data_IF_791625120028
#
_entry.id   IF_791625120028
#
_cell.length_a   1.000
_cell.length_b   1.000
_cell.length_c   1.000
_cell.angle_alpha   90.00
_cell.angle_beta   90.00
_cell.angle_gamma   90.00
#
_symmetry.space_group_name_H-M   'P 1'
#
loop_
_entity.id
_entity.type
_entity.pdbx_description
1 polymer ?
#
# COMPACT_ATOMS: atom_id res chain seq x y z
N UNK A 1 36.57 -26.75 33.91
CA UNK A 1 35.12 -27.12 33.04
C UNK A 1 33.82 -27.03 33.76
N UNK A 2 33.10 -28.15 34.38
CA UNK A 2 32.08 -27.80 34.84
C UNK A 2 31.62 -26.75 35.90
N UNK A 3 32.49 -26.64 36.84
CA UNK A 3 31.91 -25.37 37.65
C UNK A 3 31.92 -24.05 37.25
N UNK A 4 33.04 -23.85 35.68
CA UNK A 4 33.26 -22.35 35.07
C UNK A 4 31.88 -22.39 34.32
N UNK A 5 31.36 -23.34 33.51
CA UNK A 5 29.56 -23.40 32.82
C UNK A 5 28.89 -22.62 33.97
N UNK A 6 28.94 -23.43 35.40
CA UNK A 6 27.96 -22.65 35.95
C UNK A 6 27.85 -20.82 36.20
N UNK A 7 29.07 -20.83 36.49
CA UNK A 7 29.58 -19.36 36.89
C UNK A 7 28.98 -18.35 35.21
N UNK A 8 29.23 -19.29 34.47
CA UNK A 8 29.33 -18.30 33.42
C UNK A 8 27.51 -18.55 32.79
N UNK A 9 27.22 -19.20 33.04
CA UNK A 9 25.35 -19.19 33.72
C UNK A 9 24.60 -18.76 33.96
N UNK A 10 25.49 -18.63 35.34
CA UNK A 10 24.83 -17.05 36.01
C UNK A 10 24.76 -15.82 35.70
N UNK A 11 26.17 -15.79 35.45
CA UNK A 11 26.50 -14.18 34.52
C UNK A 11 25.79 -13.78 33.55
N UNK A 12 25.33 -14.87 32.47
CA UNK A 12 24.11 -14.86 31.53
C UNK A 12 22.83 -14.60 32.30
N UNK A 13 22.44 -15.04 33.17
CA UNK A 13 21.02 -14.71 33.77
C UNK A 13 21.47 -13.25 34.69
N UNK A 14 22.16 -13.24 34.69
CA UNK A 14 22.42 -11.55 35.50
C UNK A 14 22.44 -10.26 34.59
N UNK A 15 23.17 -10.76 33.15
CA UNK A 15 23.14 -9.95 31.95
C UNK A 15 21.85 -9.80 31.46
N UNK A 16 21.12 -11.06 31.38
CA UNK A 16 19.49 -10.90 30.91
C UNK A 16 18.37 -9.97 31.63
N UNK A 17 18.79 -9.91 32.93
CA UNK A 17 18.07 -8.85 33.93
C UNK A 17 18.36 -8.01 33.73
N UNK A 18 20.02 -7.26 33.53
CA UNK A 18 19.87 -6.08 33.16
C UNK A 18 19.73 -5.67 31.59
N UNK A 19 18.26 -6.88 31.05
CA UNK A 19 18.34 -6.04 29.49
C UNK A 19 19.47 -6.32 28.52
N UNK A 20 20.19 -7.20 28.90
CA UNK A 20 21.16 -7.34 27.95
C UNK A 20 21.02 -8.95 27.24
N UNK A 21 20.07 -8.94 26.67
CA UNK A 21 19.51 -10.29 26.19
C UNK A 21 20.36 -11.20 25.54
N UNK A 22 20.91 -10.35 24.25
CA UNK A 22 21.87 -10.71 23.49
C UNK A 22 23.10 -11.07 23.82
N UNK A 23 23.88 -10.67 24.29
CA UNK A 23 24.92 -11.02 25.29
C UNK A 23 24.56 -12.16 26.53
N UNK A 24 23.58 -12.26 26.68
CA UNK A 24 22.91 -13.98 27.46
C UNK A 24 23.15 -14.84 26.77
N UNK A 25 22.43 -14.56 25.72
CA UNK A 25 22.40 -15.55 25.02
C UNK A 25 23.88 -16.14 24.45
N UNK A 26 24.28 -15.31 23.65
CA UNK A 26 25.99 -15.62 23.57
C UNK A 26 26.89 -16.29 24.49
N UNK A 27 26.47 -16.05 25.58
CA UNK A 27 27.54 -16.45 26.43
C UNK A 27 26.81 -18.10 26.96
N UNK A 28 25.60 -17.86 26.92
CA UNK A 28 24.63 -19.39 26.69
C UNK A 28 24.75 -20.40 26.09
N UNK A 29 25.11 -20.06 24.56
CA UNK A 29 25.50 -20.50 23.11
C UNK A 29 27.26 -20.98 23.11
N UNK A 30 27.84 -20.30 23.88
CA UNK A 30 29.23 -20.44 23.97
C UNK A 30 29.56 -21.73 25.30
N UNK A 31 28.72 -21.68 26.25
CA UNK A 31 28.92 -22.90 26.87
C UNK A 31 27.94 -24.26 26.24
N UNK A 32 27.31 -24.09 25.79
CA UNK A 32 26.62 -25.28 24.96
C UNK A 32 27.48 -25.64 23.57
N UNK A 33 28.32 -25.06 22.99
CA UNK A 33 29.06 -24.97 22.09
C UNK A 33 30.70 -25.99 23.15
N UNK A 34 30.63 -26.20 24.27
CA UNK A 34 31.54 -27.07 24.88
C UNK A 34 30.95 -28.55 25.89
N UNK A 35 29.72 -27.93 25.91
CA UNK A 35 28.63 -29.19 26.29
C UNK A 35 27.53 -29.01 26.37
N UNK A 36 27.04 -29.65 25.28
CA UNK A 36 25.29 -29.66 24.49
C UNK A 36 24.52 -30.92 25.45
N UNK A 37 25.22 -31.49 26.33
CA UNK A 37 24.41 -32.24 27.27
C UNK A 37 23.93 -31.51 28.54
N UNK A 38 23.98 -30.26 28.26
CA UNK A 38 23.57 -29.76 29.76
C UNK A 38 21.88 -28.93 29.10
N UNK A 39 21.26 -29.69 30.03
CA UNK A 39 20.12 -29.54 30.52
C UNK A 39 19.68 -28.00 30.80
N UNK A 40 20.09 -27.43 31.68
CA UNK A 40 20.20 -26.19 32.45
C UNK A 40 20.81 -25.35 31.60
N UNK A 41 21.43 -25.22 30.36
CA UNK A 41 21.80 -24.15 29.26
C UNK A 41 20.87 -23.94 28.49
N UNK A 42 20.44 -25.32 28.19
CA UNK A 42 19.23 -25.43 27.10
C UNK A 42 17.84 -24.63 27.97
N UNK A 43 17.47 -24.79 29.12
CA UNK A 43 16.70 -24.11 29.29
C UNK A 43 16.55 -23.02 29.97
N UNK A 44 17.50 -22.44 29.99
CA UNK A 44 17.81 -20.91 30.36
C UNK A 44 17.55 -20.09 28.99
N UNK A 45 18.33 -20.60 27.67
CA UNK A 45 18.53 -20.33 26.50
C UNK A 45 16.67 -20.19 26.02
N UNK A 46 16.27 -21.50 26.31
CA UNK A 46 14.80 -20.78 26.17
C UNK A 46 13.87 -20.20 26.74
N UNK A 47 14.42 -19.69 27.97
CA UNK A 47 13.49 -18.72 28.97
C UNK A 47 13.86 -17.19 28.28
N UNK A 48 15.51 -16.76 27.69
CA UNK A 48 15.94 -15.51 27.16
C UNK A 48 15.36 -15.20 25.68
N UNK A 49 15.56 -16.35 24.72
CA UNK A 49 15.26 -16.54 23.38
C UNK A 49 13.48 -16.28 23.23
N UNK A 50 13.56 -14.62 22.57
CA UNK A 50 12.14 -14.31 21.60
C UNK A 50 11.78 -15.34 20.84
N UNK A 51 12.20 -15.49 19.84
CA UNK A 51 11.84 -17.05 19.27
C UNK A 51 11.37 -17.92 19.37
N UNK A 52 10.05 -18.34 18.85
CA UNK A 52 9.54 -19.11 19.22
C UNK A 52 9.60 -20.91 18.93
N UNK A 53 10.46 -20.64 17.66
CA UNK A 53 11.01 -21.80 17.01
C UNK A 53 11.93 -21.97 17.87
N UNK A 54 13.03 -21.32 18.33
CA UNK A 54 14.25 -21.31 18.74
C UNK A 54 14.03 -22.10 20.37
N UNK A 55 12.94 -21.08 20.94
CA UNK A 55 12.41 -21.79 22.34
C UNK A 55 11.82 -23.34 21.87
N UNK A 56 11.37 -23.24 21.30
CA UNK A 56 10.85 -24.83 20.93
C UNK A 56 12.08 -25.74 21.04
N UNK A 57 13.00 -25.80 20.08
CA UNK A 57 14.05 -26.63 19.77
C UNK A 57 14.93 -26.74 21.41
N UNK A 58 15.32 -25.58 21.63
CA UNK A 58 16.04 -25.60 23.29
C UNK A 58 14.98 -26.13 24.58
N UNK A 59 13.79 -26.15 24.01
CA UNK A 59 12.88 -27.15 25.17
C UNK A 59 12.56 -28.52 24.92
N UNK A 60 12.78 -28.67 23.61
CA UNK A 60 12.93 -30.02 22.80
C UNK A 60 14.17 -30.96 23.63
N UNK A 61 15.15 -29.84 23.23
CA UNK A 61 16.67 -30.67 23.87
C UNK A 61 16.51 -31.04 25.54
N UNK A 62 16.06 -29.82 26.32
CA UNK A 62 15.97 -30.24 27.31
C UNK A 62 15.45 -31.23 27.64
N UNK A 63 14.21 -31.93 27.40
CA UNK A 63 13.22 -32.92 27.03
C UNK A 63 14.20 -34.00 26.63
N UNK A 64 15.01 -34.26 25.80
CA UNK A 64 15.98 -35.09 25.39
C UNK A 64 16.63 -35.82 26.30
N UNK A 65 17.48 -34.42 26.86
CA UNK A 65 18.26 -35.08 27.75
C UNK A 65 18.11 -35.19 28.94
N UNK A 66 16.88 -34.99 29.74
CA UNK A 66 16.23 -35.02 30.68
C UNK A 66 14.76 -34.89 30.59
N UNK A 67 14.29 -35.81 30.45
CA UNK A 67 12.80 -35.89 30.11
C UNK A 67 11.90 -35.96 31.18
N UNK A 68 12.14 -36.05 32.42
CA UNK A 68 11.77 -36.31 33.09
C UNK A 68 11.45 -34.43 34.10
N UNK A 69 12.35 -33.65 33.40
CA UNK A 69 12.21 -32.41 33.20
C UNK A 69 10.52 -31.63 33.43
N UNK A 70 9.80 -31.62 34.58
CA UNK A 70 8.54 -31.05 34.38
C UNK A 70 8.00 -29.84 33.99
N UNK A 71 9.21 -28.86 34.05
CA UNK A 71 8.99 -27.19 33.87
C UNK A 71 9.35 -27.40 32.30
N UNK A 72 9.92 -27.89 31.92
CA UNK A 72 10.66 -28.19 30.05
C UNK A 72 9.00 -28.49 29.17
N UNK A 73 8.23 -29.33 29.87
CA UNK A 73 7.02 -29.88 29.75
C UNK A 73 5.92 -28.68 29.97
N UNK A 74 6.36 -28.10 30.86
CA UNK A 74 5.02 -27.32 31.02
C UNK A 74 5.42 -26.21 30.15
N UNK A 75 6.47 -25.73 30.01
CA UNK A 75 6.82 -24.56 28.61
C UNK A 75 6.81 -24.95 27.77
N UNK A 76 7.19 -26.31 27.08
CA UNK A 76 6.71 -26.63 25.92
C UNK A 76 5.12 -26.71 25.45
N UNK A 77 4.42 -27.17 26.34
CA UNK A 77 3.01 -27.08 26.54
C UNK A 77 2.09 -25.49 26.17
N UNK A 78 2.78 -24.87 26.94
CA UNK A 78 2.15 -23.32 26.76
C UNK A 78 2.57 -23.04 25.62
N UNK A 79 3.64 -22.71 25.13
CA UNK A 79 4.25 -22.69 23.62
C UNK A 79 3.51 -23.09 22.46
N UNK A 80 3.25 -24.41 22.52
CA UNK A 80 2.47 -25.44 21.36
C UNK A 80 0.69 -24.36 21.66
N UNK A 81 0.17 -24.31 23.14
CA UNK A 81 -0.73 -23.47 22.98
C UNK A 81 -0.83 -22.21 22.30
N UNK A 82 0.58 -21.33 22.68
CA UNK A 82 0.49 -19.93 22.44
C UNK A 82 0.80 -20.07 20.31
N UNK A 83 1.02 -20.78 19.70
CA UNK A 83 1.11 -21.44 18.42
C UNK A 83 0.19 -21.37 17.92
N UNK A 84 -0.88 -22.79 18.46
CA UNK A 84 -1.95 -22.89 18.31
C UNK A 84 -3.39 -21.59 18.18
N UNK A 85 -3.24 -20.88 19.32
CA UNK A 85 -4.09 -19.83 19.32
C UNK A 85 -3.56 -18.79 18.18
N UNK A 86 -2.33 -18.71 17.79
CA UNK A 86 -1.93 -17.70 16.85
C UNK A 86 -2.45 -18.07 15.57
N UNK A 87 -2.44 -19.43 15.20
CA UNK A 87 -2.36 -20.06 13.80
C UNK A 87 -4.29 -20.53 14.16
N UNK A 88 -4.72 -20.05 15.06
CA UNK A 88 -6.47 -19.91 14.94
C UNK A 88 -7.52 -19.03 15.05
N UNK A 89 -6.55 -17.68 14.56
CA UNK A 89 -7.21 -16.72 13.74
C UNK A 89 -8.20 -17.37 12.93
N UNK A 90 -9.45 -16.39 12.43
CA UNK A 90 -10.55 -17.59 12.86
C UNK A 90 -10.59 -17.87 10.99
N UNK A 91 -9.94 -18.77 10.37
CA UNK A 91 -10.10 -19.47 9.12
C UNK A 91 -11.65 -20.36 9.29
N UNK A 92 -12.58 -20.07 9.58
CA UNK A 92 -13.95 -21.28 9.66
C UNK A 92 -14.19 -21.25 8.21
N UNK A 93 -13.71 -21.77 7.77
CA UNK A 93 -14.13 -23.11 6.65
C UNK A 93 -13.43 -24.40 6.76
N UNK A 94 -13.72 -25.53 7.59
CA UNK A 94 -12.91 -26.57 7.07
C UNK A 94 -13.40 -27.21 5.75
N UNK A 95 -12.29 -27.18 4.83
CA UNK A 95 -12.02 -27.79 4.09
C UNK A 95 -11.35 -27.81 2.77
N UNK A 96 -10.37 -26.57 2.64
CA UNK A 96 -9.67 -25.95 1.85
C UNK A 96 -8.01 -26.23 1.85
N UNK A 97 -7.33 -26.62 1.21
CA UNK A 97 -6.03 -27.44 1.34
C UNK A 97 -5.03 -25.68 1.21
N UNK A 98 -4.21 -25.39 2.14
CA UNK A 98 -3.21 -24.16 1.95
C UNK A 98 -2.85 -23.99 0.57
N UNK A 99 -2.82 -24.22 -0.69
CA UNK A 99 -2.60 -24.00 -1.66
C UNK A 99 -3.61 -23.01 -2.63
N UNK A 100 -4.72 -23.36 -2.21
CA UNK A 100 -6.16 -22.45 -2.45
C UNK A 100 -6.68 -21.37 -2.10
N UNK A 101 -6.04 -21.40 -0.66
CA UNK A 101 -6.19 -20.50 0.26
C UNK A 101 -5.91 -19.02 -0.58
N UNK A 102 -4.55 -18.52 -0.99
CA UNK A 102 -3.99 -17.58 -1.57
C UNK A 102 -4.96 -17.44 -3.16
N UNK A 103 -6.06 -18.16 -3.40
CA UNK A 103 -6.56 -17.98 -4.93
C UNK A 103 -7.57 -17.09 -3.99
N UNK A 104 -8.19 -17.53 -2.99
CA UNK A 104 -9.30 -16.49 -2.74
C UNK A 104 -8.82 -15.53 -2.16
N UNK A 105 -7.56 -15.23 -1.40
CA UNK A 105 -7.35 -13.82 -0.86
C UNK A 105 -6.58 -13.25 -2.00
N UNK A 106 -5.94 -14.01 -3.65
CA UNK A 106 -5.82 -13.28 -4.48
C UNK A 106 -6.88 -12.59 -5.43
N UNK A 107 -8.34 -12.94 -5.79
CA UNK A 107 -9.14 -12.68 -6.22
C UNK A 107 -9.60 -11.57 -5.31
N UNK A 108 -9.88 -11.48 -4.31
CA UNK A 108 -10.58 -10.55 -3.25
C UNK A 108 -9.15 -9.29 -3.65
N UNK A 109 -8.00 -9.72 -3.35
CA UNK A 109 -7.16 -8.13 -3.70
C UNK A 109 -6.93 -7.72 -5.68
N UNK A 110 -7.30 -8.66 -6.71
CA UNK A 110 -7.56 -8.24 -7.35
C UNK A 110 -8.76 -7.59 -7.78
N UNK A 111 -10.06 -7.81 -7.35
CA UNK A 111 -11.18 -7.51 -7.22
C UNK A 111 -11.40 -5.91 -6.62
N UNK A 112 -10.33 -5.48 -5.28
CA UNK A 112 -9.88 -4.18 -4.84
C UNK A 112 -8.64 -4.09 -5.88
N UNK A 113 -8.36 -3.69 -6.95
CA UNK A 113 -7.31 -3.22 -7.41
C UNK A 113 -8.21 -3.03 -8.49
N UNK A 114 -9.20 -4.22 -9.37
CA UNK A 114 -9.82 -3.64 -10.40
C UNK A 114 -11.50 -2.63 -10.16
N UNK A 115 -11.51 -2.35 -8.73
CA UNK A 115 -12.51 -1.34 -8.58
C UNK A 115 -12.18 -0.10 -8.46
N UNK A 116 -10.64 -0.34 -7.59
CA UNK A 116 -9.58 1.33 -7.98
C UNK A 116 -9.66 1.68 -9.29
N UNK A 117 -8.56 0.89 -9.82
CA UNK A 117 -8.80 0.99 -11.34
C UNK A 117 -10.21 1.63 -12.13
N UNK A 118 -11.42 0.84 -11.83
CA UNK A 118 -12.41 1.70 -12.73
C UNK A 118 -12.71 2.99 -11.82
N UNK A 119 -12.70 3.17 -10.76
CA UNK A 119 -12.75 4.41 -9.73
C UNK A 119 -12.10 5.56 -10.27
N UNK A 120 -10.35 5.02 -10.49
CA UNK A 120 -9.57 6.20 -11.03
C UNK A 120 -9.91 6.52 -12.98
N UNK A 121 -10.39 5.91 -13.33
CA UNK A 121 -10.76 6.04 -14.94
C UNK A 121 -12.26 6.40 -14.85
N UNK A 122 -13.34 6.08 -14.12
CA UNK A 122 -14.81 7.26 -13.75
C UNK A 122 -14.14 8.57 -13.50
N UNK A 123 -13.45 8.92 -12.42
CA UNK A 123 -12.52 10.28 -11.91
C UNK A 123 -12.18 10.90 -13.11
N UNK A 124 -10.98 10.37 -13.26
CA UNK A 124 -10.28 10.70 -14.43
C UNK A 124 -11.44 11.61 -16.41
N UNK A 125 -12.34 10.61 -15.83
CA UNK A 125 -13.55 10.80 -17.14
C UNK A 125 -13.89 11.99 -16.94
N UNK A 126 -14.41 12.30 -15.79
CA UNK A 126 -15.57 13.17 -14.92
C UNK A 126 -14.92 14.45 -15.24
N UNK A 127 -13.43 14.85 -14.95
CA UNK A 127 -12.53 15.82 -15.11
C UNK A 127 -12.47 16.19 -17.18
N UNK A 128 -12.62 15.02 -17.74
CA UNK A 128 -12.44 15.47 -18.83
C UNK A 128 -13.66 15.70 -19.41
N UNK A 129 -14.85 15.20 -19.25
CA UNK A 129 -16.00 15.45 -19.45
C UNK A 129 -16.56 16.80 -19.03
N UNK A 130 -16.16 17.47 -17.90
CA UNK A 130 -16.28 19.38 -17.07
C UNK A 130 -15.55 20.09 -18.09
N UNK A 131 -14.10 19.31 -18.32
CA UNK A 131 -13.32 20.23 -19.41
C UNK A 131 -14.21 20.38 -20.65
N UNK A 132 -14.81 19.47 -21.45
CA UNK A 132 -15.29 19.45 -22.66
C UNK A 132 -16.65 20.30 -22.06
N UNK A 133 -17.49 20.10 -21.44
CA UNK A 133 -18.61 21.31 -20.93
C UNK A 133 -18.44 22.43 -20.88
N UNK A 134 -17.56 22.68 -20.11
CA UNK A 134 -17.34 24.44 -19.83
C UNK A 134 -17.07 24.94 -21.44
N UNK A 135 -15.79 24.09 -22.24
CA UNK A 135 -15.45 24.45 -23.60
C UNK A 135 -16.89 24.71 -24.49
N UNK A 136 -17.49 23.92 -24.77
CA UNK A 136 -18.81 23.68 -25.33
C UNK A 136 -20.01 25.02 -25.10
N UNK A 137 -20.01 24.95 -23.52
CA UNK A 137 -20.71 26.30 -22.97
C UNK A 137 -20.15 27.35 -23.34
N UNK A 138 -19.09 28.10 -23.10
CA UNK A 138 -18.17 28.99 -23.87
C UNK A 138 -18.86 29.09 -25.38
N UNK A 139 -18.47 28.21 -26.48
CA UNK A 139 -18.62 28.36 -27.68
C UNK A 139 -20.48 28.62 -28.08
N UNK A 140 -21.14 27.73 -26.91
CA UNK A 140 -22.50 27.97 -27.07
C UNK A 140 -22.83 29.54 -27.01
N UNK A 141 -22.37 30.39 -25.74
CA UNK A 141 -22.44 31.50 -25.52
C UNK A 141 -22.06 32.67 -27.07
N UNK A 142 -20.98 32.28 -27.47
CA UNK A 142 -20.34 32.84 -28.42
C UNK A 142 -21.25 33.07 -29.71
N UNK A 143 -21.62 31.53 -29.99
CA UNK A 143 -22.34 31.46 -31.46
C UNK A 143 -23.30 32.42 -31.99
N UNK A 144 -24.29 33.31 -31.14
CA UNK A 144 -25.09 34.43 -31.73
C UNK A 144 -24.01 35.61 -32.12
N UNK A 145 -23.13 35.94 -30.94
CA UNK A 145 -22.31 37.01 -31.80
C UNK A 145 -21.29 36.67 -32.68
N UNK A 146 -21.03 35.74 -33.52
CA UNK A 146 -20.15 35.14 -34.27
C UNK A 146 -21.57 35.01 -35.57
N UNK A 147 -22.73 34.98 -35.33
CA UNK A 147 -23.63 34.93 -36.59
C UNK A 147 -23.91 36.47 -36.63
N UNK A 148 -23.81 37.33 -35.37
CA UNK A 148 -24.41 38.86 -35.94
C UNK A 148 -22.76 39.46 -36.66
N UNK A 149 -21.71 38.92 -36.43
CA UNK A 149 -20.73 39.65 -37.08
C UNK A 149 -20.62 38.95 -38.43
N UNK A 150 -20.50 38.01 -38.73
CA UNK A 150 -21.08 37.49 -39.85
C UNK A 150 -21.99 37.83 -40.60
N UNK A 151 -23.11 38.10 -39.97
CA UNK A 151 -24.07 38.85 -40.97
C UNK A 151 -23.97 40.25 -41.09
N UNK A 152 -23.12 41.41 -40.69
CA UNK A 152 -22.87 42.85 -40.75
C UNK A 152 -22.14 42.39 -41.77
N UNK A 153 -20.71 41.70 -42.29
CA UNK A 153 -20.10 41.51 -42.86
C UNK A 153 -20.00 41.12 -44.31
N UNK A 154 -21.62 40.14 -44.38
CA UNK A 154 -21.90 39.85 -45.28
C UNK A 154 -23.25 41.05 -46.05
N UNK A 155 -23.88 42.16 -44.69
CA UNK A 155 -24.14 43.34 -45.44
C UNK A 155 -23.75 44.05 -46.05
N UNK A 156 -22.26 44.30 -45.18
CA UNK A 156 -21.32 45.14 -45.34
C UNK A 156 -20.82 44.86 -47.10
N UNK A 157 -20.39 43.77 -47.25
CA UNK A 157 -19.78 43.35 -48.35
C UNK A 157 -20.87 43.51 -49.90
N UNK A 158 -22.27 43.01 -49.42
CA UNK A 158 -23.35 43.57 -50.45
C UNK A 158 -23.52 44.70 -50.85
N UNK A 159 -23.80 45.85 -49.34
CA UNK A 159 -24.03 47.25 -49.80
C UNK A 159 -22.50 47.65 -50.65
N UNK A 160 -21.11 47.61 -50.73
CA UNK A 160 -20.01 47.73 -50.92
C UNK A 160 -20.42 47.09 -52.88
N UNK A 161 -21.02 46.08 -52.75
CA UNK A 161 -21.11 45.32 -54.17
C UNK A 161 -22.22 46.50 -55.13
N UNK A 162 -22.85 46.55 -54.32
CA UNK A 162 -23.88 47.58 -54.86
C UNK A 162 -23.46 48.81 -55.36
N UNK A 163 -23.13 49.66 -54.51
CA UNK A 163 -22.16 50.75 -54.66
C UNK A 163 -21.68 50.82 -55.80
N UNK A 164 -20.39 50.04 -56.17
CA UNK A 164 -19.61 49.45 -57.16
C UNK A 164 -20.71 49.21 -58.63
N UNK A 165 -21.41 48.50 -58.73
CA UNK A 165 -22.32 48.21 -59.60
C UNK A 165 -23.69 49.54 -60.05
N UNK A 166 -23.70 50.39 -59.22
CA UNK A 166 -24.34 51.82 -58.81
C UNK A 166 -23.94 52.98 -58.39
N UNK A 167 -22.52 53.55 -58.76
CA UNK A 167 -22.16 54.60 -58.63
C UNK A 167 -22.87 55.57 -58.19
N UNK A 168 -23.15 56.29 -56.86
CA UNK A 168 -23.86 57.55 -56.90
C UNK A 168 -24.02 58.32 -58.10
N UNK A 169 -24.69 58.80 -59.14
CA UNK A 169 -24.83 60.33 -60.20
C UNK A 169 -24.59 61.32 -59.30
N UNK A 170 -23.09 61.83 -59.41
CA UNK A 170 -23.25 63.27 -59.23
C UNK A 170 -23.53 64.18 -60.18
N UNK A 171 -24.91 64.32 -59.55
CA UNK A 171 -25.21 65.82 -60.62
C UNK A 171 -24.64 66.80 -60.43
N UNK A 172 -24.04 67.22 -61.38
CA UNK A 172 -23.06 68.61 -61.32
C UNK A 172 -24.23 69.59 -60.71
N UNK A 173 -23.44 70.64 -60.19
CA UNK A 173 -23.87 71.53 -59.23
C UNK A 173 -24.26 72.31 -60.72
N UNK A 174 -25.18 73.09 -61.00
CA UNK A 174 -25.23 74.41 -62.13
C UNK A 174 -24.31 75.54 -61.97
N UNK A 175 -23.38 75.45 -62.88
CA UNK A 175 -22.50 76.78 -62.38
C UNK A 175 -23.45 78.14 -62.95
N UNK A 176 -23.56 78.82 -62.08
CA UNK A 176 -24.44 80.03 -62.60
C UNK A 176 -23.57 80.96 -63.06
N UNK A 177 -23.58 81.21 -64.58
CA UNK A 177 -23.11 82.22 -65.01
C UNK A 177 -23.85 83.36 -65.39
N UNK A 178 -23.37 84.67 -65.66
CA UNK A 178 -23.92 85.99 -66.17
C UNK A 178 -24.48 86.58 -65.85
N UNK A 179 -24.48 88.06 -65.78
CA UNK A 179 -23.41 88.88 -66.27
C UNK A 179 -23.25 89.94 -64.80
#
# INVERSE_FOLDING_TARGET
>A
MKLEHRAMLQQALDAAKLGDREHAIDMIKEVLAEDEENAHAWLLLARITDNLDEKRIALANVLQIDPVNVKAKELLEKLEQQVAERDAEPEIIPGVSRRMAYIIGGVVVAFIFVVVFVLIIINNNQENRQRQRAAAATNAFLAPTRTYEAFQIAAANATATEIAINPPTTTPIPTSSLP
#
